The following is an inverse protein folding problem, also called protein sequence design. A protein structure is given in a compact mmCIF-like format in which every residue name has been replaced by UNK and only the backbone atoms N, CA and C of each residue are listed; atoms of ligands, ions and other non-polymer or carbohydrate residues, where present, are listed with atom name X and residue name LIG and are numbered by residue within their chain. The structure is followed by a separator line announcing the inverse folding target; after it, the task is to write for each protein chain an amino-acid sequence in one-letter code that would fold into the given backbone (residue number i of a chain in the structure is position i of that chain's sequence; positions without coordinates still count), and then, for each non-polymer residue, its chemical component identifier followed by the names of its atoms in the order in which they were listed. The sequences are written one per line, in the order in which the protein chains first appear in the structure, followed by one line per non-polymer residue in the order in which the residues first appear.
data_IF_953899429504
#
_entry.id   IF_953899429504
#
_cell.length_a   1.000
_cell.length_b   1.000
_cell.length_c   1.000
_cell.angle_alpha   90.00
_cell.angle_beta   90.00
_cell.angle_gamma   90.00
#
_symmetry.space_group_name_H-M   'P 1'
#
loop_
_entity.id
_entity.type
_entity.pdbx_description
1 polymer ?
#
# COMPACT_ATOMS: atom_id res chain seq x y z
N UNK A 1 -10.79 3.88 24.28
CA UNK A 1 -9.53 4.07 23.41
C UNK A 1 -10.25 4.68 21.75
N UNK A 2 -10.08 5.17 21.51
CA UNK A 2 -10.79 5.64 19.98
C UNK A 2 -10.36 4.27 19.16
N UNK A 3 -11.02 3.97 18.26
CA UNK A 3 -10.99 2.50 17.46
C UNK A 3 -10.75 3.22 16.26
N UNK A 4 -9.20 2.48 15.75
CA UNK A 4 -9.20 3.15 14.72
C UNK A 4 -9.64 2.85 13.57
N UNK A 5 -9.97 3.55 11.91
CA UNK A 5 -10.55 3.54 11.34
C UNK A 5 -10.06 2.62 9.97
N UNK A 6 -9.77 1.06 9.96
CA UNK A 6 -9.66 0.26 9.02
C UNK A 6 -10.51 0.07 7.74
N UNK A 7 -10.12 0.62 6.58
CA UNK A 7 -10.76 0.24 5.66
C UNK A 7 -10.59 -1.78 4.79
N UNK A 8 -11.26 -2.75 5.62
CA UNK A 8 -11.17 -3.79 5.33
C UNK A 8 -11.05 -4.16 3.63
N UNK A 9 -10.04 -4.81 3.23
CA UNK A 9 -10.40 -5.52 1.91
C UNK A 9 -10.34 -6.91 1.68
N UNK A 10 -10.89 -7.45 0.46
CA UNK A 10 -10.89 -9.24 0.33
C UNK A 10 -8.95 -8.88 0.26
N UNK A 11 -8.85 -9.81 0.40
CA UNK A 11 -7.15 -10.64 -0.04
C UNK A 11 -6.73 -11.84 0.25
N UNK A 12 -7.72 -12.46 -0.15
CA UNK A 12 -8.02 -14.26 -0.36
C UNK A 12 -8.35 -14.82 1.32
N UNK A 13 -8.94 -16.02 1.23
CA UNK A 13 -9.56 -16.59 2.20
C UNK A 13 -8.75 -16.53 3.58
N UNK A 14 -7.75 -16.80 3.23
CA UNK A 14 -6.76 -16.72 4.35
C UNK A 14 -5.56 -15.53 5.04
N UNK A 15 -5.48 -14.52 3.98
CA UNK A 15 -4.82 -13.07 4.32
C UNK A 15 -5.67 -12.31 4.34
N UNK A 16 -5.60 -11.38 5.25
CA UNK A 16 -6.16 -9.83 5.98
C UNK A 16 -5.38 -9.20 4.96
N UNK A 17 -6.58 -7.90 4.62
CA UNK A 17 -5.92 -6.67 3.87
C UNK A 17 -6.38 -5.45 4.18
N UNK A 18 -6.50 -4.44 5.00
CA UNK A 18 -6.86 -3.29 5.09
C UNK A 18 -5.71 -2.00 4.45
N UNK A 19 -6.49 -1.11 4.31
CA UNK A 19 -6.19 0.39 4.83
C UNK A 19 -6.42 1.18 5.71
N UNK A 20 -5.39 2.10 6.03
CA UNK A 20 -5.69 3.41 7.28
C UNK A 20 -6.47 4.50 6.62
N UNK A 21 -7.05 4.91 7.82
CA UNK A 21 -7.35 6.30 7.43
C UNK A 21 -6.31 7.36 8.51
N UNK A 22 -6.51 8.78 8.25
CA UNK A 22 -6.07 9.18 9.51
C UNK A 22 -7.02 9.85 10.23
N UNK A 23 -8.02 8.89 10.19
CA UNK A 23 -9.21 9.21 11.88
C UNK A 23 -10.27 10.24 11.04
N UNK A 24 -11.65 9.90 11.04
CA UNK A 24 -12.53 11.13 11.20
C UNK A 24 -12.71 12.34 12.53
N UNK A 25 -12.13 12.08 13.46
CA UNK A 25 -12.44 13.49 14.42
C UNK A 25 -10.81 14.36 13.99
N UNK A 26 -9.53 14.17 13.33
CA UNK A 26 -8.73 14.87 13.77
C UNK A 26 -8.43 15.39 11.77
N UNK A 27 -9.03 15.13 10.99
CA UNK A 27 -9.13 16.13 9.66
C UNK A 27 -9.97 17.60 9.61
N UNK A 28 -10.25 17.92 11.18
CA UNK A 28 -10.54 19.48 11.71
C UNK A 28 -9.71 20.29 11.84
N UNK A 29 -8.64 20.17 12.62
CA UNK A 29 -7.46 21.00 13.25
C UNK A 29 -6.69 21.55 11.97
N UNK A 30 -6.95 22.44 11.19
CA UNK A 30 -6.21 22.64 10.02
C UNK A 30 -4.37 23.67 10.42
N UNK A 31 -4.32 23.69 11.80
CA UNK A 31 -2.96 24.04 12.07
C UNK A 31 -1.32 22.79 12.06
N UNK A 32 -2.24 21.12 12.39
CA UNK A 32 -1.39 20.01 12.49
C UNK A 32 -1.61 19.63 11.32
N UNK A 33 -0.57 19.68 10.47
CA UNK A 33 -0.21 18.54 9.07
C UNK A 33 -0.44 17.07 9.28
N UNK A 34 -0.37 16.66 10.45
CA UNK A 34 0.16 15.00 10.74
C UNK A 34 -1.56 14.84 11.78
N UNK A 35 -2.02 16.02 12.16
CA UNK A 35 -3.21 15.22 12.91
C UNK A 35 -3.70 13.59 12.14
N UNK A 36 -4.04 12.90 13.12
CA UNK A 36 -4.45 11.77 12.81
C UNK A 36 -3.49 10.49 12.95
N UNK A 37 -3.97 9.54 12.50
CA UNK A 37 -2.75 8.41 12.39
C UNK A 37 -1.90 7.88 11.04
N UNK A 38 -0.76 9.29 11.64
CA UNK A 38 0.12 9.45 10.50
C UNK A 38 1.31 8.14 11.35
N UNK A 39 1.57 7.61 10.40
CA UNK A 39 2.26 5.66 10.78
C UNK A 39 3.95 6.50 9.90
N UNK A 40 4.25 7.45 9.60
CA UNK A 40 5.62 7.63 8.72
C UNK A 40 6.61 8.50 9.42
N UNK A 41 7.85 7.80 9.79
CA UNK A 41 8.68 8.38 10.75
C UNK A 41 9.60 9.80 10.02
N UNK A 42 9.58 9.41 8.55
CA UNK A 42 10.51 10.74 7.71
C UNK A 42 9.99 11.65 7.00
N UNK A 43 8.80 12.01 7.13
CA UNK A 43 8.25 13.13 6.79
C UNK A 43 8.27 14.68 7.91
N UNK A 44 8.59 14.50 9.34
CA UNK A 44 8.81 15.70 9.53
C UNK A 44 7.83 15.57 10.92
N UNK A 45 7.06 14.05 11.33
CA UNK A 45 6.12 14.30 12.71
C UNK A 45 6.90 14.05 13.48
N UNK A 46 6.52 14.15 14.83
CA UNK A 46 7.11 13.85 16.37
C UNK A 46 7.17 12.31 16.25
N UNK A 47 8.65 11.76 16.28
CA UNK A 47 8.98 10.32 16.35
C UNK A 47 8.00 9.47 17.63
N UNK A 48 7.98 9.96 19.03
CA UNK A 48 6.95 9.54 19.94
C UNK A 48 5.16 9.43 19.33
N UNK A 49 4.66 10.39 18.49
CA UNK A 49 3.46 10.38 17.74
C UNK A 49 3.24 9.05 17.60
N UNK A 50 4.19 9.11 16.10
CA UNK A 50 4.66 8.09 15.40
C UNK A 50 4.51 6.76 15.76
N UNK A 51 5.25 6.77 16.74
CA UNK A 51 5.82 5.57 17.41
C UNK A 51 4.14 5.50 17.99
N UNK A 52 3.75 5.97 18.96
CA UNK A 52 2.17 5.63 19.69
C UNK A 52 1.34 5.26 18.37
N UNK A 53 1.35 5.97 17.09
CA UNK A 53 0.09 5.65 16.33
C UNK A 53 0.59 3.96 15.16
N UNK A 54 1.69 3.84 15.43
CA UNK A 54 2.13 2.18 15.05
C UNK A 54 1.75 1.19 16.14
N UNK A 55 1.75 1.37 17.30
CA UNK A 55 1.50 0.49 18.71
C UNK A 55 -0.31 -0.08 18.23
N UNK A 56 -0.58 1.67 18.48
CA UNK A 56 -2.26 1.64 18.16
C UNK A 56 -2.60 0.53 16.70
N UNK A 57 -1.70 0.65 15.69
CA UNK A 57 -2.54 -0.06 14.44
C UNK A 57 -2.48 -1.42 14.67
N UNK A 58 -0.78 -2.15 15.46
CA UNK A 58 -0.52 -3.34 15.61
C UNK A 58 -1.35 -3.80 16.68
N UNK A 59 -2.26 -3.34 17.84
CA UNK A 59 -3.42 -3.52 18.80
C UNK A 59 -4.60 -3.89 17.97
N UNK A 60 -4.80 -2.86 17.10
CA UNK A 60 -6.13 -2.85 16.14
C UNK A 60 -6.43 -4.07 15.16
N UNK A 61 -4.69 -4.34 15.05
CA UNK A 61 -4.84 -5.83 14.02
C UNK A 61 -4.45 -7.12 14.88
N UNK A 62 -4.39 -7.11 16.21
CA UNK A 62 -4.17 -8.21 16.84
C UNK A 62 -2.89 -8.76 16.80
N UNK A 63 -1.68 -7.87 16.83
CA UNK A 63 -0.54 -7.99 16.15
C UNK A 63 0.52 -7.48 17.24
N UNK A 64 1.61 -8.03 17.66
CA UNK A 64 3.08 -7.63 18.63
C UNK A 64 3.51 -6.10 17.54
N UNK A 65 4.20 -5.03 18.60
CA UNK A 65 4.59 -4.18 18.40
C UNK A 65 5.48 -4.35 16.90
N UNK A 66 6.20 -5.04 16.93
CA UNK A 66 7.64 -5.73 15.86
C UNK A 66 6.75 -6.13 14.63
N UNK A 67 5.58 -6.86 14.47
CA UNK A 67 4.65 -7.85 13.88
C UNK A 67 4.26 -7.21 12.48
N UNK A 68 4.75 -5.72 12.46
CA UNK A 68 4.62 -5.23 10.80
C UNK A 68 5.83 -5.00 10.69
N UNK A 69 6.16 -5.19 9.61
CA UNK A 69 7.26 -4.86 8.61
C UNK A 69 7.45 -3.51 7.91
N UNK A 70 8.15 -2.74 7.67
CA UNK A 70 7.83 -1.91 7.07
C UNK A 70 9.11 -1.36 6.11
N UNK A 71 9.42 -0.94 5.28
CA UNK A 71 10.44 -0.52 3.73
C UNK A 71 11.13 0.90 3.99
N UNK A 72 12.10 1.71 3.42
CA UNK A 72 12.65 2.62 3.24
C UNK A 72 12.20 2.86 1.88
N UNK A 73 10.71 3.11 1.31
CA UNK A 73 10.82 3.98 0.09
C UNK A 73 11.16 4.56 -0.56
N UNK A 74 11.91 4.84 -1.83
CA UNK A 74 12.37 5.01 -2.55
C UNK A 74 11.85 5.65 -4.25
N UNK A 75 10.70 5.08 -4.32
CA UNK A 75 9.99 5.06 -5.37
C UNK A 75 10.58 4.46 -6.86
N UNK A 76 11.21 3.03 -6.24
CA UNK A 76 11.98 2.06 -7.05
C UNK A 76 11.23 0.89 -7.33
N UNK A 77 11.77 -0.19 -7.68
CA UNK A 77 10.94 -1.51 -8.33
C UNK A 77 11.40 -2.69 -7.61
N UNK A 78 12.42 -1.79 -6.38
CA UNK A 78 13.09 -3.22 -5.79
C UNK A 78 12.59 -3.60 -4.52
N UNK A 79 12.26 -5.19 -4.98
CA UNK A 79 11.53 -5.89 -3.95
C UNK A 79 12.26 -6.36 -2.61
N UNK A 80 11.81 -6.49 -1.53
CA UNK A 80 12.78 -7.29 -0.28
C UNK A 80 11.73 -8.11 0.41
N UNK A 81 12.58 -9.32 0.98
CA UNK A 81 11.92 -9.94 2.08
C UNK A 81 11.41 -9.10 3.30
N UNK A 82 10.58 -9.70 3.58
CA UNK A 82 9.93 -8.30 4.80
C UNK A 82 11.16 -9.44 6.40
N UNK A 83 11.44 -8.16 6.79
CA UNK A 83 12.92 -8.46 8.43
C UNK A 83 11.93 -7.82 9.19
N UNK A 84 11.79 -8.88 10.65
CA UNK A 84 11.06 -8.04 11.84
C UNK A 84 12.39 -7.20 12.44
N UNK A 85 11.73 -5.92 13.07
CA UNK A 85 12.23 -4.67 12.91
C UNK A 85 13.41 -4.03 11.78
N UNK A 86 13.73 -4.78 10.61
CA UNK A 86 14.33 -4.12 9.44
C UNK A 86 13.45 -3.02 8.72
N UNK A 87 13.85 -2.46 7.67
CA UNK A 87 13.32 -1.53 6.82
C UNK A 87 14.25 -1.43 5.92
N UNK A 88 14.60 -2.19 4.89
CA UNK A 88 15.08 -2.24 3.69
C UNK A 88 14.63 -1.45 3.15
N UNK A 89 15.89 -0.65 1.68
CA UNK A 89 15.44 -0.10 0.86
C UNK A 89 14.90 -0.47 -0.36
N UNK A 90 13.06 -0.16 -0.41
CA UNK A 90 12.79 -1.04 -1.47
C UNK A 90 11.16 -0.45 -1.66
N UNK A 91 10.60 -1.03 -2.74
CA UNK A 91 8.91 -0.47 -2.96
C UNK A 91 8.15 -1.44 -2.72
N UNK A 92 8.70 -2.74 -2.49
CA UNK A 92 7.95 -3.81 -2.84
C UNK A 92 8.54 -4.81 -1.37
N UNK A 93 7.67 -5.41 -0.16
CA UNK A 93 8.12 -6.23 0.69
C UNK A 93 7.04 -7.16 0.29
N UNK A 94 7.47 -8.52 0.51
CA UNK A 94 7.52 -10.11 0.36
C UNK A 94 7.36 -10.68 1.64
N UNK A 95 6.11 -11.73 2.41
CA UNK A 95 6.56 -11.86 3.80
C UNK A 95 5.83 -13.31 3.33
N UNK A 96 6.91 -14.24 4.00
CA UNK A 96 6.18 -15.92 3.62
C UNK A 96 5.91 -15.91 5.45
N UNK A 97 4.49 -16.27 5.61
CA UNK A 97 4.27 -16.81 6.88
C UNK A 97 4.59 -17.79 7.88
N UNK A 98 4.88 -19.01 7.06
CA UNK A 98 5.50 -20.00 7.76
C UNK A 98 6.77 -19.81 8.40
N UNK A 99 7.78 -18.78 8.10
CA UNK A 99 8.61 -18.16 9.41
C UNK A 99 8.42 -18.02 10.55
N UNK A 100 8.94 -18.38 11.23
CA UNK A 100 9.10 -18.88 12.85
C UNK A 100 9.49 -17.44 13.29
N UNK A 101 10.45 -16.83 12.68
CA UNK A 101 11.47 -16.00 13.02
C UNK A 101 10.77 -14.31 12.56
N UNK A 102 9.94 -14.59 10.99
CA UNK A 102 9.39 -13.68 10.31
C UNK A 102 8.29 -12.67 11.38
N UNK A 103 8.04 -11.35 10.29
CA UNK A 103 6.98 -10.56 10.78
C UNK A 103 5.90 -11.21 10.54
N UNK A 104 4.63 -10.49 11.04
CA UNK A 104 3.28 -11.47 10.52
C UNK A 104 2.14 -10.37 9.56
N UNK A 105 3.10 -9.29 9.08
CA UNK A 105 2.25 -8.19 8.47
C UNK A 105 3.34 -7.88 7.87
N UNK A 106 3.54 -7.15 6.87
CA UNK A 106 4.09 -5.64 5.67
C UNK A 106 3.10 -4.42 5.63
N UNK A 107 3.99 -3.77 5.80
CA UNK A 107 2.99 -2.06 5.41
C UNK A 107 3.67 -1.80 4.37
N UNK A 108 3.13 -0.83 3.82
CA UNK A 108 3.20 0.27 2.94
C UNK A 108 2.59 1.48 2.89
N UNK A 109 3.93 2.98 2.79
CA UNK A 109 3.13 4.38 3.40
C UNK A 109 3.05 4.83 2.48
N UNK A 110 1.57 5.66 1.88
CA UNK A 110 1.53 6.62 1.15
C UNK A 110 0.74 7.92 1.55
N UNK A 111 0.69 8.94 0.71
CA UNK A 111 -0.27 9.52 0.34
C UNK A 111 0.00 10.23 -1.21
N UNK A 112 -1.38 9.58 -1.73
CA UNK A 112 -1.30 10.03 -3.37
C UNK A 112 -1.12 8.67 -3.44
N UNK A 113 0.38 8.10 -3.76
CA UNK A 113 0.95 6.82 -4.64
C UNK A 113 -0.30 5.73 -4.10
N UNK A 114 0.07 4.31 -5.53
CA UNK A 114 -0.98 2.92 -5.03
C UNK A 114 -0.35 2.31 -4.31
N UNK A 115 -1.29 1.92 -2.62
CA UNK A 115 -0.76 1.08 -1.92
C UNK A 115 -1.45 -0.13 -2.56
N UNK A 116 -0.25 -1.26 -3.22
CA UNK A 116 -1.14 -2.48 -3.56
C UNK A 116 -0.71 -3.26 -3.09
N UNK A 117 -1.76 -4.52 -1.85
CA UNK A 117 -1.30 -5.24 -1.10
C UNK A 117 -1.65 -6.54 -2.32
N UNK A 118 -0.83 -7.72 -2.09
CA UNK A 118 -0.82 -8.99 -3.09
C UNK A 118 -0.84 -9.96 -1.75
N UNK A 119 -1.45 -11.30 -2.20
CA UNK A 119 -1.78 -12.51 -1.67
C UNK A 119 -1.69 -13.65 -2.37
N UNK A 120 -1.01 -14.72 -1.94
CA UNK A 120 -1.59 -16.29 -2.63
C UNK A 120 -3.22 -16.27 -1.61
N UNK A 121 -4.36 -17.16 -2.31
CA UNK A 121 -5.20 -17.57 -1.79
C UNK A 121 -5.19 -18.40 -0.23
N UNK A 122 -3.88 -18.79 0.20
CA UNK A 122 -3.45 -19.40 1.27
C UNK A 122 -2.83 -18.81 2.07
N UNK A 123 -2.49 -17.97 2.00
CA UNK A 123 -2.26 -16.78 2.84
C UNK A 123 -0.47 -17.17 3.02
N UNK A 124 0.02 -17.72 2.11
CA UNK A 124 1.22 -18.28 2.40
C UNK A 124 1.88 -17.16 2.24
N UNK A 125 1.87 -16.18 1.14
CA UNK A 125 2.42 -15.36 0.61
C UNK A 125 1.87 -14.22 0.48
N UNK A 126 2.03 -12.74 1.09
CA UNK A 126 1.64 -11.74 0.90
C UNK A 126 2.82 -10.38 0.68
N UNK A 127 2.27 -9.01 0.26
CA UNK A 127 3.28 -8.65 -0.10
C UNK A 127 2.46 -7.03 -0.17
N UNK A 128 3.22 -6.14 0.33
CA UNK A 128 2.67 -4.68 0.47
C UNK A 128 3.41 -3.99 -0.47
N UNK A 129 3.19 -2.99 -1.57
CA UNK A 129 3.88 -2.76 -2.77
C UNK A 129 3.27 -1.02 -2.80
N UNK A 130 4.36 -0.74 -2.86
CA UNK A 130 4.51 1.03 -3.25
C UNK A 130 4.50 1.38 -4.88
N UNK A 131 3.06 1.70 -5.60
CA UNK A 131 2.91 2.09 -6.77
C UNK A 131 3.15 3.38 -7.13
N UNK A 132 3.87 4.28 -6.85
CA UNK A 132 4.20 5.60 -7.38
C UNK A 132 4.27 5.49 -9.09
N UNK A 133 4.15 6.79 -9.80
CA UNK A 133 4.02 7.29 -11.14
C UNK A 133 5.31 6.39 -11.50
N UNK A 134 6.58 6.58 -10.86
CA UNK A 134 7.47 6.01 -11.40
C UNK A 134 7.89 4.01 -11.20
N UNK A 135 7.56 3.58 -9.73
CA UNK A 135 7.36 2.23 -9.47
C UNK A 135 6.71 1.76 -10.58
N UNK A 136 5.41 2.41 -10.95
CA UNK A 136 4.52 1.94 -12.08
C UNK A 136 4.81 1.88 -13.36
N UNK A 137 5.85 2.82 -13.61
CA UNK A 137 6.22 3.00 -14.93
C UNK A 137 7.45 2.22 -15.30
N UNK A 138 8.35 1.84 -13.91
CA UNK A 138 9.59 1.28 -14.49
C UNK A 138 9.33 -0.74 -13.73
N UNK A 139 8.16 -0.75 -13.38
CA UNK A 139 7.67 -2.08 -13.26
C UNK A 139 7.68 -2.67 -11.81
N UNK A 140 7.45 -1.81 -10.95
CA UNK A 140 7.01 -2.57 -9.21
C UNK A 140 6.22 -3.67 -8.91
N UNK A 141 5.08 -3.33 -10.19
CA UNK A 141 3.92 -4.75 -9.84
C UNK A 141 4.79 -5.88 -10.61
N UNK A 142 5.18 -5.75 -11.96
CA UNK A 142 5.60 -7.02 -12.08
C UNK A 142 6.71 -7.50 -11.35
N UNK A 143 7.92 -7.09 -10.89
CA UNK A 143 8.65 -7.59 -9.80
C UNK A 143 8.40 -8.28 -9.05
N UNK A 144 7.27 -7.59 -8.39
CA UNK A 144 6.19 -8.10 -7.30
C UNK A 144 5.45 -9.51 -7.75
N UNK A 145 5.05 -9.48 -8.86
CA UNK A 145 4.38 -11.07 -8.96
C UNK A 145 5.59 -11.93 -9.98
N UNK A 146 6.86 -11.18 -10.13
CA UNK A 146 7.65 -12.16 -10.53
C UNK A 146 8.32 -12.91 -9.18
N UNK A 147 8.71 -12.02 -8.18
CA UNK A 147 8.78 -12.93 -7.00
C UNK A 147 7.64 -13.90 -6.25
N UNK A 148 6.16 -14.05 -6.82
CA UNK A 148 5.00 -14.82 -6.39
C UNK A 148 5.41 -15.98 -7.16
N UNK A 149 5.62 -15.35 -8.43
CA UNK A 149 5.92 -16.70 -9.65
C UNK A 149 7.44 -17.57 -8.99
N UNK A 150 8.19 -16.65 -8.54
CA UNK A 150 9.65 -17.23 -8.10
C UNK A 150 9.04 -18.43 -7.00
N UNK A 151 7.97 -18.20 -6.12
CA UNK A 151 8.05 -18.92 -5.11
C UNK A 151 6.86 -19.86 -5.34
N UNK A 152 6.31 -20.30 -6.56
CA UNK A 152 5.39 -21.49 -7.22
C UNK A 152 3.71 -20.81 -7.32
N UNK A 153 3.64 -19.45 -6.71
CA UNK A 153 2.21 -18.95 -6.74
C UNK A 153 1.57 -18.88 -8.04
N UNK A 154 0.59 -19.41 -8.40
CA UNK A 154 -0.07 -19.06 -10.24
C UNK A 154 -0.36 -17.23 -10.07
N UNK A 155 -1.13 -16.96 -11.08
CA UNK A 155 -1.39 -15.89 -11.24
C UNK A 155 -2.88 -15.91 -10.72
N UNK A 156 -3.60 -16.62 -11.19
CA UNK A 156 -5.10 -16.75 -11.04
C UNK A 156 -5.24 -17.39 -9.99
N UNK A 157 -4.34 -17.35 -8.83
CA UNK A 157 -4.19 -17.87 -7.11
C UNK A 157 -3.89 -16.64 -6.49
N UNK A 158 -3.40 -15.43 -6.87
CA UNK A 158 -3.21 -14.11 -6.34
C UNK A 158 -4.57 -13.33 -6.23
N UNK A 159 -4.36 -13.22 -5.28
CA UNK A 159 -5.39 -11.77 -4.88
C UNK A 159 -4.73 -10.61 -4.71
N UNK A 160 -5.35 -9.50 -5.01
CA UNK A 160 -4.99 -8.29 -4.93
C UNK A 160 -5.85 -7.10 -4.57
N UNK A 161 -5.72 -6.11 -3.69
CA UNK A 161 -6.00 -5.30 -3.64
C UNK A 161 -5.48 -3.88 -3.75
N UNK A 162 -6.46 -2.81 -4.20
CA UNK A 162 -5.52 -1.32 -4.53
C UNK A 162 -6.24 -0.72 -3.54
N UNK A 163 -5.33 0.23 -3.01
CA UNK A 163 -5.97 0.78 -1.58
C UNK A 163 -6.19 2.54 -2.38
N UNK A 164 -6.24 3.24 -1.20
CA UNK A 164 -6.91 4.97 -1.48
C UNK A 164 -5.51 5.73 -2.28
N UNK A 165 -5.74 6.36 -3.27
CA UNK A 165 -4.49 6.93 -3.99
C UNK A 165 -5.29 8.09 -4.53
N UNK A 166 -4.30 8.90 -5.11
CA UNK A 166 -4.95 9.96 -6.25
C UNK A 166 -5.60 9.34 -7.17
N UNK A 167 -6.80 10.25 -7.19
CA UNK A 167 -7.24 9.26 -8.64
C UNK A 167 -7.20 10.25 -9.98
N UNK A 168 -6.95 9.85 -11.13
CA UNK A 168 -7.11 10.65 -12.67
C UNK A 168 -7.55 11.71 -12.89
N UNK A 169 -8.69 11.67 -12.18
CA UNK A 169 -9.18 13.28 -11.95
C UNK A 169 -8.76 14.88 -11.37
N UNK A 170 -7.64 14.01 -10.47
CA UNK A 170 -6.82 15.07 -9.79
C UNK A 170 -5.77 15.30 -9.61
N UNK A 171 -4.58 14.03 -10.37
CA UNK A 171 -3.57 14.17 -10.54
C UNK A 171 -2.81 14.94 -11.63
N UNK A 172 -3.41 16.00 -11.65
CA UNK A 172 -2.61 16.71 -12.78
C UNK A 172 -0.98 16.79 -13.02
N UNK A 173 -0.78 16.76 -14.72
CA UNK A 173 0.78 16.54 -14.76
C UNK A 173 0.76 17.32 -16.16
N UNK A 174 2.31 17.73 -16.43
CA UNK A 174 2.26 18.16 -18.01
C UNK A 174 2.21 17.51 -18.65
N UNK A 175 1.80 17.41 -20.11
CA UNK A 175 1.40 17.05 -21.20
C UNK A 175 2.19 15.71 -21.88
N UNK A 176 3.79 16.56 -22.03
CA UNK A 176 4.86 15.41 -22.06
C UNK A 176 4.61 14.44 -21.38
N UNK A 177 4.69 14.49 -19.83
CA UNK A 177 4.65 13.57 -18.82
C UNK A 177 3.22 12.79 -18.94
N UNK A 178 2.31 13.04 -19.07
CA UNK A 178 1.34 12.05 -19.57
C UNK A 178 1.88 11.45 -21.00
N UNK A 179 2.07 11.58 -21.75
CA UNK A 179 2.13 11.28 -23.21
C UNK A 179 3.24 10.00 -23.02
N UNK A 180 4.61 10.53 -22.06
CA UNK A 180 5.89 9.15 -22.31
C UNK A 180 5.35 8.24 -20.83
N UNK A 181 4.31 8.88 -19.60
CA UNK A 181 3.52 7.57 -19.19
C UNK A 181 2.65 6.68 -20.31
N UNK A 182 1.88 7.65 -21.02
CA UNK A 182 0.54 6.77 -21.87
C UNK A 182 1.44 5.92 -22.75
N UNK A 183 3.05 5.88 -23.47
CA UNK A 183 3.98 5.14 -23.94
C UNK A 183 4.05 3.72 -23.54
N UNK A 184 4.20 3.60 -21.99
CA UNK A 184 4.70 2.48 -21.32
C UNK A 184 3.31 1.84 -20.75
N UNK A 185 2.29 2.46 -19.95
CA UNK A 185 1.30 1.74 -19.70
C UNK A 185 0.03 2.94 -20.25
N UNK A 186 -0.67 2.64 -21.79
CA UNK A 186 -1.90 3.46 -22.11
C UNK A 186 -2.72 3.89 -21.13
N UNK A 187 -3.29 2.96 -20.26
CA UNK A 187 -3.91 3.06 -19.00
C UNK A 187 -4.42 3.80 -18.42
N UNK A 188 -3.37 4.15 -18.21
CA UNK A 188 -2.85 5.31 -16.83
C UNK A 188 -3.20 6.61 -17.50
N UNK A 189 -3.58 6.99 -19.08
CA UNK A 189 -3.73 8.12 -19.21
C UNK A 189 -4.60 8.94 -19.05
N UNK A 190 -5.34 10.04 -18.23
CA UNK A 190 -6.49 10.36 -17.89
C UNK A 190 -6.26 12.06 -18.49
N UNK A 191 -7.61 12.52 -18.12
CA UNK A 191 -7.99 13.96 -17.92
C UNK A 191 -8.63 14.45 -16.74
N UNK A 192 -8.14 15.34 -16.09
CA UNK A 192 -8.21 16.00 -14.91
C UNK A 192 -9.93 16.37 -15.09
N UNK A 193 -10.37 16.85 -14.01
CA UNK A 193 -11.92 17.31 -13.79
C UNK A 193 -11.65 18.90 -14.64
N UNK A 194 -10.81 19.40 -14.22
CA UNK A 194 -10.21 20.95 -15.05
C UNK A 194 -10.02 20.73 -16.48
N UNK A 195 -9.91 19.83 -17.34
CA UNK A 195 -9.59 19.46 -18.60
C UNK A 195 -8.39 19.46 -19.15
N UNK A 196 -6.89 19.29 -17.68
CA UNK A 196 -5.84 19.20 -17.62
C UNK A 196 -5.01 17.96 -17.91
N UNK A 197 -3.99 17.50 -18.55
CA UNK A 197 -3.09 16.64 -19.22
C UNK A 197 -2.94 15.37 -17.14
N UNK A 198 -3.63 14.29 -17.32
CA UNK A 198 -3.89 13.89 -16.06
C UNK A 198 -3.21 11.95 -16.18
N UNK A 199 -2.43 11.61 -14.26
CA UNK A 199 -1.94 10.05 -14.60
C UNK A 199 -3.03 9.54 -13.99
N UNK A 200 -3.61 8.43 -14.31
CA UNK A 200 -3.98 7.52 -13.03
C UNK A 200 -3.64 6.55 -13.03
N UNK A 201 -2.83 6.35 -11.69
CA UNK A 201 -1.55 5.48 -11.38
C UNK A 201 -2.53 4.11 -11.17
N UNK A 202 -3.54 4.38 -10.41
CA UNK A 202 -4.31 3.25 -9.99
C UNK A 202 -4.98 2.03 -11.37
N UNK A 203 -5.33 2.91 -12.45
CA UNK A 203 -5.69 2.63 -13.74
C UNK A 203 -4.43 1.75 -14.42
N UNK A 204 -3.16 1.70 -14.43
CA UNK A 204 -1.87 1.61 -14.78
C UNK A 204 -1.81 0.55 -14.12
N UNK A 205 -1.85 0.39 -12.40
CA UNK A 205 -1.74 -0.71 -11.54
C UNK A 205 -2.86 -1.97 -12.11
N UNK A 206 -3.89 -1.57 -12.36
CA UNK A 206 -4.86 -2.57 -12.71
C UNK A 206 -4.71 -2.92 -14.05
N UNK A 207 -4.54 -2.37 -15.21
CA UNK A 207 -3.83 -3.00 -16.46
C UNK A 207 -3.21 -3.72 -16.44
N UNK A 208 -2.02 -3.36 -15.66
CA UNK A 208 -0.90 -4.09 -15.70
C UNK A 208 -1.16 -5.57 -14.39
N UNK A 209 -1.90 -5.86 -13.54
CA UNK A 209 -2.36 -6.99 -12.46
C UNK A 209 -3.11 -7.91 -13.51
N UNK A 210 -4.23 -7.17 -14.51
CA UNK A 210 -5.40 -7.94 -15.32
C UNK A 210 -4.30 -8.83 -16.35
N UNK A 211 -3.53 -7.83 -17.36
CA UNK A 211 -2.56 -8.38 -18.32
C UNK A 211 -1.59 -9.37 -17.48
N UNK A 212 -1.39 -9.86 -16.61
CA UNK A 212 -0.72 -10.65 -15.81
C UNK A 212 -1.57 -12.03 -15.09
N UNK A 213 -2.72 -11.45 -15.23
CA UNK A 213 -3.45 -12.61 -15.37
C UNK A 213 -4.12 -13.20 -13.78
N UNK A 214 -3.90 -11.99 -12.77
CA UNK A 214 -4.50 -11.87 -11.71
C UNK A 214 -5.69 -11.97 -11.18
N UNK A 215 -5.82 -13.42 -10.76
CA UNK A 215 -7.48 -14.22 -10.65
C UNK A 215 -8.69 -13.07 -9.77
N UNK A 216 -8.07 -12.15 -8.61
CA UNK A 216 -8.84 -11.61 -7.95
C UNK A 216 -8.32 -9.98 -8.10
N UNK A 217 -8.63 -9.04 -7.98
CA UNK A 217 -8.39 -7.56 -8.01
C UNK A 217 -9.95 -6.98 -7.23
N UNK A 218 -9.89 -6.27 -5.89
CA UNK A 218 -10.47 -5.41 -5.27
C UNK A 218 -10.03 -3.95 -4.95
N UNK A 219 -11.04 -3.18 -4.91
CA UNK A 219 -10.68 -1.65 -4.15
C UNK A 219 -10.55 -0.95 -5.33
N UNK A 220 -9.48 0.37 -5.31
CA UNK A 220 -9.29 1.10 -5.69
C UNK A 220 -10.51 2.30 -6.71
N UNK A 221 -11.29 2.31 -5.30
CA UNK A 221 -12.43 3.36 -5.99
C UNK A 221 -12.21 4.36 -4.85
N UNK A 222 -11.43 4.82 -3.84
CA UNK A 222 -10.96 6.10 -3.31
C UNK A 222 -9.99 7.39 -3.56
N UNK A 223 -10.64 8.55 -3.98
CA UNK A 223 -9.28 9.29 -4.44
C UNK A 223 -8.63 10.21 -2.63
N UNK A 224 -7.41 10.01 -2.22
CA UNK A 224 -6.76 10.84 -1.26
C UNK A 224 -6.93 12.13 -1.47
N UNK A 225 -6.80 12.53 -2.14
CA UNK A 225 -7.15 14.17 -2.96
C UNK A 225 -8.61 14.74 -2.35
N UNK A 226 -9.63 13.52 -2.74
CA UNK A 226 -10.82 14.20 -2.50
C UNK A 226 -11.37 13.83 -0.96
N UNK A 227 -11.24 13.00 -0.42
CA UNK A 227 -11.94 12.40 0.90
C UNK A 227 -10.86 12.36 1.58
N UNK A 228 -11.18 13.13 2.88
CA UNK A 228 -10.27 14.32 4.34
C UNK A 228 -10.11 12.95 5.05
N UNK A 229 -10.54 12.06 4.83
CA UNK A 229 -10.37 10.28 5.48
C UNK A 229 -8.86 10.16 5.22
N UNK A 230 -8.35 10.39 4.09
CA UNK A 230 -7.12 10.79 4.14
C UNK A 230 -6.13 11.47 4.04
N UNK A 231 -4.63 11.59 4.19
CA UNK A 231 -3.56 11.89 4.23
C UNK A 231 -3.41 12.65 2.60
N UNK A 232 -3.22 13.57 2.02
CA UNK A 232 -2.90 13.73 0.47
C UNK A 232 -1.78 14.72 0.37
N UNK A 233 -0.62 14.56 -0.19
CA UNK A 233 0.62 15.31 -0.58
C UNK A 233 -0.05 16.52 -1.52
N UNK A 234 -0.66 15.96 -2.63
CA UNK A 234 -1.16 16.77 -3.78
C UNK A 234 -2.17 17.93 -2.98
N UNK A 235 -3.15 17.51 -2.56
CA UNK A 235 -3.60 18.70 -1.52
C UNK A 235 -3.34 19.36 -0.44
N UNK A 236 -2.51 18.69 0.76
CA UNK A 236 -1.86 19.77 1.68
C UNK A 236 -0.13 19.60 2.10
N UNK A 237 0.45 19.30 0.36
CA UNK A 237 1.73 19.49 0.68
C UNK A 237 2.55 18.94 1.86
N UNK A 238 2.60 19.28 3.18
CA UNK A 238 3.69 18.59 4.29
C UNK A 238 2.44 17.97 4.97
N UNK A 239 2.48 16.66 4.88
CA UNK A 239 1.27 15.85 5.58
C UNK A 239 1.40 14.64 5.91
N UNK A 240 0.70 13.50 6.96
CA UNK A 240 1.22 12.59 7.29
C UNK A 240 0.70 11.44 6.07
N UNK A 241 1.26 10.30 6.58
CA UNK A 241 1.48 8.83 5.64
C UNK A 241 -0.20 8.23 5.94
N UNK A 242 -0.76 7.27 5.45
CA UNK A 242 -1.62 6.50 5.38
C UNK A 242 -0.93 4.78 5.36
N UNK A 243 -1.73 3.88 5.55
CA UNK A 243 -0.89 2.42 5.25
C UNK A 243 -1.72 1.56 4.46
N UNK A 244 -1.28 0.63 3.53
CA UNK A 244 -1.72 -0.71 3.34
C UNK A 244 -1.17 -1.33 4.16
N UNK A 245 -1.64 -2.70 4.72
CA UNK A 245 -1.03 -3.51 5.58
C UNK A 245 -2.12 -5.13 4.89
N UNK A 246 -0.97 -6.08 4.70
CA UNK A 246 -1.37 -7.22 4.38
C UNK A 246 -0.91 -8.38 5.78
N UNK A 247 -1.51 -8.82 6.28
CA UNK A 247 -1.17 -9.91 7.51
C UNK A 247 -1.28 -11.45 6.57
N UNK A 248 -0.31 -12.07 6.71
CA UNK A 248 -0.32 -13.43 6.15
C UNK A 248 -1.17 -14.72 7.08
N UNK A 249 -1.32 -15.17 6.80
CA UNK A 249 -2.18 -16.43 7.79
C UNK A 249 -1.52 -16.72 8.97
N UNK A 250 -2.60 -17.05 9.92
CA UNK A 250 -1.89 -17.94 11.01
C UNK A 250 -1.03 -18.71 10.96
N UNK A 251 0.10 -19.13 11.51
CA UNK A 251 0.60 -20.03 11.78
C UNK A 251 0.07 -21.45 11.89
N UNK A 252 0.31 -22.23 11.53
CA UNK A 252 0.06 -23.33 12.19
C UNK A 252 0.83 -23.67 13.59
N UNK A 253 -0.19 -23.87 14.51
CA UNK A 253 0.47 -24.65 15.69
C UNK A 253 1.12 -26.08 15.63
N UNK A 254 2.82 -25.72 15.67
CA UNK A 254 3.56 -27.59 15.85
C UNK A 254 2.79 -28.23 17.00
N UNK A 255 1.92 -29.06 16.72
CA UNK A 255 2.02 -29.88 18.03
C UNK A 255 3.03 -30.72 17.86
N UNK A 256 3.53 -30.85 18.91
CA UNK A 256 4.87 -31.71 19.36
C UNK A 256 4.33 -33.06 19.62
N UNK A 257 4.78 -33.99 19.55
CA UNK A 257 4.43 -35.00 19.10
C UNK A 257 5.33 -35.72 20.16
#
# INVERSE_FOLDING_TARGET
MSSIDLLEVALGPCARGCFTTRGAQEARSGADSYAGLNLAVHVGDEPERVARNRRRLAEALELADDDIAWMNQVHSTVVATAQRGGHPTADALVLEGEDPGAPRAVGVLVADCVPLLLATSDGALVAAVHAGRRGMLDGVVAESLAVFASRGARPDDIWAAIGPSVCGGCYEVPEEMRAAAAAIEPECAATTRWGAPGIDVAAGVRAQLRRAGVGHVAGGSWCTAEDRRFYSYRRDGVTGRIAGIAVARPRRAVTEA
#
